data_IF_322769704055
#
_entry.id   IF_322769704055
#
_cell.length_a   1.000
_cell.length_b   1.000
_cell.length_c   1.000
_cell.angle_alpha   90.00
_cell.angle_beta   90.00
_cell.angle_gamma   90.00
#
_symmetry.space_group_name_H-M   'P 1'
#
loop_
_entity.id
_entity.type
_entity.pdbx_description
1 polymer ?
#
# COMPACT_ATOMS: atom_id res chain seq x y z
N UNK A 1 -23.08 21.88 -5.67
CA UNK A 1 -22.05 21.34 -6.08
C UNK A 1 -21.86 19.77 -5.67
N UNK A 2 -21.97 19.10 -5.99
CA UNK A 2 -21.81 18.05 -5.70
C UNK A 2 -20.47 17.37 -5.68
N UNK A 3 -19.67 16.96 -4.06
CA UNK A 3 -18.93 16.70 -4.15
C UNK A 3 -18.19 15.30 -4.58
N UNK A 4 -17.57 15.42 -5.43
CA UNK A 4 -16.88 14.15 -5.71
C UNK A 4 -16.83 13.28 -5.01
N UNK A 5 -17.30 12.25 -4.86
CA UNK A 5 -16.88 10.82 -3.55
C UNK A 5 -15.39 10.83 -3.86
N UNK A 6 -14.42 11.01 -2.71
CA UNK A 6 -12.93 10.68 -2.99
C UNK A 6 -12.55 9.14 -3.45
N UNK A 7 -12.24 8.84 -4.18
CA UNK A 7 -11.63 7.56 -4.67
C UNK A 7 -10.89 6.51 -3.74
N UNK A 8 -11.40 5.49 -3.83
CA UNK A 8 -10.75 4.45 -2.79
C UNK A 8 -10.02 4.16 -3.48
N UNK A 9 -8.45 3.92 -2.98
CA UNK A 9 -6.95 3.13 -3.29
C UNK A 9 -6.93 2.05 -2.92
N UNK A 10 -8.02 1.27 -2.15
CA UNK A 10 -7.95 -0.42 -2.22
C UNK A 10 -7.73 -1.33 -3.01
N UNK A 11 -7.15 -2.53 -2.94
CA UNK A 11 -7.05 -3.27 -3.78
C UNK A 11 -8.67 -4.12 -4.37
N UNK A 12 -8.94 -4.41 -5.81
CA UNK A 12 -10.29 -4.19 -6.21
C UNK A 12 -11.02 -3.04 -6.56
N UNK A 13 -10.88 -2.25 -5.81
CA UNK A 13 -11.05 -0.74 -6.10
C UNK A 13 -11.43 -0.47 -7.68
N UNK A 14 -12.11 0.29 -8.03
CA UNK A 14 -12.02 1.34 -9.64
C UNK A 14 -11.66 2.39 -9.31
N UNK A 15 -10.96 3.20 -9.92
CA UNK A 15 -10.28 4.29 -9.84
C UNK A 15 -10.09 5.16 -11.14
N UNK A 16 -9.53 6.58 -11.12
CA UNK A 16 -9.60 7.34 -12.55
C UNK A 16 -8.27 7.94 -12.48
N UNK A 17 -7.46 7.69 -12.87
CA UNK A 17 -6.45 8.50 -12.94
C UNK A 17 -6.25 9.31 -14.41
N UNK A 18 -6.27 10.43 -14.21
CA UNK A 18 -6.63 11.77 -15.36
C UNK A 18 -7.64 11.48 -16.24
N UNK A 19 -7.70 11.58 -17.64
CA UNK A 19 -8.76 10.99 -18.19
C UNK A 19 -8.72 9.38 -18.20
N UNK A 20 -8.63 8.78 -17.87
CA UNK A 20 -8.05 6.71 -17.96
C UNK A 20 -9.28 6.36 -16.61
N UNK A 21 -10.31 5.83 -16.94
CA UNK A 21 -11.37 5.58 -16.08
C UNK A 21 -11.25 4.34 -15.94
N UNK A 22 -11.80 3.19 -15.20
CA UNK A 22 -11.80 2.03 -15.38
C UNK A 22 -10.71 1.27 -14.86
N UNK A 23 -9.92 1.83 -14.37
CA UNK A 23 -9.11 0.97 -13.80
C UNK A 23 -8.80 0.26 -12.58
N UNK A 24 -8.72 -0.98 -12.39
CA UNK A 24 -8.76 -1.55 -10.79
C UNK A 24 -7.49 -1.76 -10.57
N UNK A 25 -7.48 -1.75 -8.82
CA UNK A 25 -6.26 -2.04 -8.39
C UNK A 25 -6.10 -3.11 -7.54
N UNK A 26 -4.93 -3.67 -8.30
CA UNK A 26 -4.75 -4.91 -8.09
C UNK A 26 -3.39 -5.09 -6.65
N UNK A 27 -2.51 -4.02 -6.41
CA UNK A 27 -1.72 -3.95 -5.17
C UNK A 27 -1.34 -2.68 -5.32
N UNK A 28 -0.92 -1.98 -3.83
CA UNK A 28 -0.28 -1.31 -3.37
C UNK A 28 0.66 -1.31 -2.90
N UNK A 29 2.00 -0.87 -3.39
CA UNK A 29 3.20 -1.07 -2.85
C UNK A 29 3.49 0.24 -1.85
N UNK A 30 3.75 0.10 -0.17
CA UNK A 30 4.38 1.23 0.20
C UNK A 30 6.03 1.21 0.07
N UNK A 31 6.24 2.39 0.13
CA UNK A 31 7.80 2.71 0.20
C UNK A 31 8.25 2.93 1.52
N UNK A 32 8.63 1.92 2.29
CA UNK A 32 8.84 2.21 3.48
C UNK A 32 10.47 2.86 3.95
N UNK A 33 10.20 4.06 4.23
CA UNK A 33 12.00 4.43 4.79
C UNK A 33 11.99 6.39 4.07
N UNK A 34 11.99 5.95 2.42
CA UNK A 34 11.82 6.83 1.58
C UNK A 34 11.34 8.04 1.99
N UNK A 35 9.77 8.27 2.39
CA UNK A 35 8.77 8.97 2.39
C UNK A 35 8.21 9.57 1.10
N UNK A 36 8.43 8.62 0.68
CA UNK A 36 7.96 8.38 -1.19
C UNK A 36 6.26 8.28 -1.23
N UNK A 37 5.59 8.53 -2.40
CA UNK A 37 3.90 8.41 -2.01
C UNK A 37 3.89 6.69 -2.10
N UNK A 38 2.82 5.85 -1.83
CA UNK A 38 2.95 4.55 -2.07
C UNK A 38 2.83 4.23 -4.00
N UNK A 39 3.28 3.14 -4.95
CA UNK A 39 3.08 3.09 -6.15
C UNK A 39 1.79 2.27 -5.99
N UNK A 40 1.47 1.81 -7.15
CA UNK A 40 0.05 1.08 -7.34
C UNK A 40 0.20 0.24 -8.33
N UNK A 41 -0.02 -1.03 -8.58
CA UNK A 41 -0.32 -1.66 -10.12
C UNK A 41 -1.99 -1.64 -10.23
N UNK A 42 -2.24 -0.91 -11.65
CA UNK A 42 -3.67 -0.92 -11.53
C UNK A 42 -3.70 -1.88 -13.02
N UNK A 43 -5.00 -2.02 -13.46
CA UNK A 43 -5.26 -3.25 -14.88
C UNK A 43 -6.81 -2.23 -15.36
N UNK A 44 -6.75 -2.31 -16.77
CA UNK A 44 -7.86 -2.04 -17.62
C UNK A 44 -7.67 -3.20 -18.87
N UNK A 45 -8.63 -3.96 -18.32
CA UNK A 45 -8.91 -4.97 -19.54
C UNK A 45 -7.79 -6.06 -19.43
N UNK A 46 -7.01 -6.11 -20.49
CA UNK A 46 -5.60 -6.82 -20.75
C UNK A 46 -4.54 -6.00 -20.35
N UNK A 47 -4.84 -4.50 -20.41
CA UNK A 47 -3.64 -3.98 -19.93
C UNK A 47 -3.04 -3.54 -18.68
N UNK A 48 -1.71 -3.24 -18.32
CA UNK A 48 -1.55 -3.41 -16.72
C UNK A 48 -0.51 -1.44 -16.50
N UNK A 49 -0.44 -1.35 -15.34
CA UNK A 49 -0.09 0.35 -15.43
C UNK A 49 0.70 0.45 -13.87
N UNK A 50 1.53 1.24 -14.17
CA UNK A 50 2.39 1.56 -12.68
C UNK A 50 1.49 3.14 -12.67
N UNK A 51 1.46 2.83 -10.94
CA UNK A 51 1.01 4.79 -11.27
C UNK A 51 1.36 4.99 -9.61
N UNK A 52 2.08 6.11 -9.41
CA UNK A 52 2.87 6.98 -8.15
C UNK A 52 2.27 8.52 -8.54
N UNK A 53 1.52 8.86 -7.19
CA UNK A 53 1.47 9.73 -6.82
C UNK A 53 2.15 10.82 -7.25
N UNK A 54 1.94 12.30 -8.00
CA UNK A 54 3.03 13.18 -8.93
C UNK A 54 4.04 12.85 -9.72
N UNK A 55 4.45 11.36 -10.12
CA UNK A 55 4.94 10.82 -10.80
C UNK A 55 4.31 10.22 -12.39
N UNK A 56 2.88 10.12 -12.20
CA UNK A 56 1.98 9.61 -12.76
C UNK A 56 1.87 7.94 -13.02
N UNK A 57 0.83 7.89 -14.60
CA UNK A 57 0.89 6.88 -15.00
C UNK A 57 1.84 6.09 -15.82
N UNK A 58 2.15 5.18 -16.23
CA UNK A 58 3.18 4.42 -16.71
C UNK A 58 2.76 2.79 -17.30
N UNK A 59 2.32 2.86 -18.36
CA UNK A 59 2.39 0.83 -18.90
C UNK A 59 2.92 0.51 -18.56
N UNK A 60 2.77 -0.88 -18.48
CA UNK A 60 3.97 -1.70 -17.48
C UNK A 60 3.39 -3.59 -18.73
N UNK A 61 4.37 -4.26 -18.85
CA UNK A 61 4.45 -5.53 -19.53
C UNK A 61 3.50 -6.24 -17.84
N UNK A 62 2.76 -7.55 -18.38
CA UNK A 62 2.69 -8.11 -17.16
C UNK A 62 3.47 -9.19 -16.59
N UNK A 63 4.75 -8.99 -16.99
CA UNK A 63 6.25 -9.71 -15.79
C UNK A 63 6.35 -8.70 -15.23
N UNK A 64 6.30 -6.71 -15.35
CA UNK A 64 6.54 -6.35 -14.41
C UNK A 64 6.04 -6.43 -13.10
N UNK A 65 4.41 -6.17 -13.83
CA UNK A 65 2.97 -6.54 -12.75
C UNK A 65 3.30 -6.93 -11.94
N UNK A 66 3.81 -8.38 -12.57
CA UNK A 66 3.86 -9.36 -11.42
C UNK A 66 4.92 -9.50 -10.26
N UNK A 67 6.16 -8.76 -11.02
CA UNK A 67 7.40 -8.95 -9.85
C UNK A 67 6.57 -7.76 -9.21
N UNK A 68 6.19 -6.58 -9.35
CA UNK A 68 5.62 -5.10 -8.26
C UNK A 68 4.74 -5.85 -7.22
N UNK A 69 4.24 -6.60 -7.54
CA UNK A 69 3.05 -7.50 -6.88
C UNK A 69 3.24 -7.99 -5.90
N UNK A 70 4.52 -9.57 -6.37
CA UNK A 70 5.27 -9.99 -5.33
C UNK A 70 6.28 -9.10 -4.23
N UNK A 71 6.53 -8.07 -5.45
CA UNK A 71 7.29 -6.80 -4.15
C UNK A 71 6.62 -6.55 -2.75
N UNK A 72 5.01 -6.16 -3.45
CA UNK A 72 4.26 -6.06 -2.43
C UNK A 72 3.87 -6.92 -1.34
N UNK A 73 3.83 -7.51 -1.96
CA UNK A 73 3.83 -9.14 -0.93
C UNK A 73 4.56 -9.20 0.06
N UNK A 74 5.95 -9.10 -0.14
CA UNK A 74 7.12 -9.42 0.47
C UNK A 74 7.30 -8.42 1.63
N UNK A 75 7.03 -7.03 1.08
CA UNK A 75 7.01 -5.72 1.82
C UNK A 75 5.83 -5.71 3.04
N UNK A 76 4.90 -6.06 2.44
CA UNK A 76 3.57 -6.40 3.35
C UNK A 76 4.00 -7.10 4.61
N UNK A 77 3.92 -8.24 3.89
CA UNK A 77 4.67 -9.43 5.04
C UNK A 77 5.46 -8.75 6.22
N UNK A 78 6.81 -8.43 5.61
CA UNK A 78 7.61 -7.79 6.70
C UNK A 78 7.24 -6.29 7.38
N UNK A 79 6.23 -5.89 7.11
CA UNK A 79 5.87 -5.08 7.58
C UNK A 79 4.65 -5.51 8.79
N UNK A 80 3.89 -6.25 8.53
CA UNK A 80 3.00 -6.97 9.32
C UNK A 80 3.76 -7.47 10.62
N UNK A 81 5.28 -8.23 9.86
CA UNK A 81 6.05 -9.13 11.23
C UNK A 81 7.05 -7.82 11.99
N UNK A 82 7.31 -6.82 11.67
CA UNK A 82 7.24 -5.75 12.31
C UNK A 82 6.72 -5.13 13.40
N UNK A 83 5.08 -5.23 12.82
CA UNK A 83 4.12 -4.66 13.73
C UNK A 83 4.13 -5.35 15.01
N UNK A 84 3.78 -6.82 14.14
CA UNK A 84 3.57 -7.89 15.51
C UNK A 84 4.76 -7.58 16.67
N UNK A 85 6.21 -7.95 16.39
CA UNK A 85 7.13 -7.82 17.46
C UNK A 85 7.05 -5.85 18.11
N UNK A 86 6.50 -5.19 17.72
CA UNK A 86 6.76 -3.46 18.19
C UNK A 86 5.67 -4.20 19.11
N UNK A 87 4.49 -4.48 18.91
CA UNK A 87 3.01 -4.68 19.58
C UNK A 87 3.55 -5.26 21.00
N UNK A 88 4.51 -6.46 20.44
CA UNK A 88 4.58 -7.52 21.85
C UNK A 88 5.65 -6.58 23.01
N UNK A 89 6.92 -5.84 22.33
CA UNK A 89 7.81 -5.00 22.92
C UNK A 89 6.79 -4.24 23.64
N UNK A 90 5.35 -3.65 23.05
CA UNK A 90 4.53 -2.08 23.67
C UNK A 90 4.27 -3.59 25.01
N UNK A 91 3.74 -4.33 24.68
CA UNK A 91 2.84 -4.58 25.64
C UNK A 91 3.72 -5.21 27.14
N UNK A 92 5.33 -5.78 26.73
CA UNK A 92 6.28 -6.14 27.14
C UNK A 92 6.67 -4.81 28.19
N UNK A 93 6.78 -3.36 28.04
CA UNK A 93 7.01 -2.24 28.28
C UNK A 93 6.08 -2.00 29.16
N UNK A 94 4.77 -2.03 28.68
CA UNK A 94 3.66 -1.64 29.73
C UNK A 94 3.43 -2.35 31.19
N UNK A 95 3.60 -3.81 30.87
CA UNK A 95 3.86 -4.52 31.76
C UNK A 95 4.99 -3.70 32.93
N UNK A 96 6.38 -4.24 32.84
CA UNK A 96 7.27 -3.54 32.87
C UNK A 96 7.09 -2.13 34.00
N UNK A 97 6.76 -0.97 33.11
CA UNK A 97 6.16 0.25 33.72
C UNK A 97 5.41 -0.03 34.88
N UNK A 98 4.00 -0.93 34.78
CA UNK A 98 3.44 -1.01 36.23
C UNK A 98 3.82 -1.75 37.21
N UNK A 99 4.90 -2.89 36.52
CA UNK A 99 5.53 -3.08 37.89
C UNK A 99 6.02 -2.22 38.83
N UNK A 100 7.08 -1.69 38.10
CA UNK A 100 7.89 -0.40 38.87
C UNK A 100 6.83 0.69 39.59
N UNK A 101 6.04 0.85 38.90
CA UNK A 101 4.71 2.17 39.97
C UNK A 101 4.15 1.41 41.01
N UNK A 102 4.00 -0.13 40.83
CA UNK A 102 3.63 -1.08 42.44
C UNK A 102 4.17 -0.74 43.17
N UNK A 103 5.67 -0.66 42.98
CA UNK A 103 7.07 -0.97 44.12
C UNK A 103 7.18 0.31 44.87
#
# INVERSE_FOLDING_TARGET
MRKQAKQSWEVGQQVKVGFLAGLTVVAKIPTPGDYAPAAYVLVRGEQFYSFVPHNGLTKITAAEAREMVADAKRVHAAAEARAAAQAAGAIAAAKLAAELMAA
#
